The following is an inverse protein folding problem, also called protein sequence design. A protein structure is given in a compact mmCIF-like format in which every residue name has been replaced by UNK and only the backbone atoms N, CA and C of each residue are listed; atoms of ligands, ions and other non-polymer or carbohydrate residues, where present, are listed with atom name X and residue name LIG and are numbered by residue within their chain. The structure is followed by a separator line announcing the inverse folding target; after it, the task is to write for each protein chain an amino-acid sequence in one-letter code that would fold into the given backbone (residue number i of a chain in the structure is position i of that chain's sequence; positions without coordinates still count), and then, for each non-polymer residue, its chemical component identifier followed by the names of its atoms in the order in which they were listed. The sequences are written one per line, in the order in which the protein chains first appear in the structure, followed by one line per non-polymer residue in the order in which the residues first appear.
data_IF_695855310482
#
_entry.id   IF_695855310482
#
_cell.length_a   1.000
_cell.length_b   1.000
_cell.length_c   1.000
_cell.angle_alpha   90.00
_cell.angle_beta   90.00
_cell.angle_gamma   90.00
#
_symmetry.space_group_name_H-M   'P 1'
#
loop_
_entity.id
_entity.type
_entity.pdbx_description
1 polymer ?
#
# COMPACT_ATOMS: atom_id res chain seq x y z
N UNK A 1 -12.53 -48.23 1.18
CA UNK A 1 -11.52 -47.78 0.29
C UNK A 1 -11.82 -46.74 -0.35
N UNK A 2 -12.10 -46.07 -0.01
CA UNK A 2 -12.14 -44.53 -1.26
C UNK A 2 -11.06 -43.36 -1.71
N UNK A 3 -10.92 -43.82 -2.93
CA UNK A 3 -10.15 -43.36 -3.54
C UNK A 3 -10.33 -41.44 -3.72
N UNK A 4 -9.79 -40.73 -2.62
CA UNK A 4 -9.58 -39.00 -2.80
C UNK A 4 -9.30 -38.56 -4.22
N UNK A 5 -10.07 -38.29 -4.76
CA UNK A 5 -9.48 -36.96 -5.99
C UNK A 5 -9.19 -36.40 -5.62
N UNK A 6 -8.05 -35.92 -5.92
CA UNK A 6 -7.16 -34.62 -6.05
C UNK A 6 -7.18 -34.54 -7.34
N UNK A 7 -7.80 -32.98 -7.02
CA UNK A 7 -8.18 -32.24 -7.96
C UNK A 7 -7.52 -31.50 -8.42
N UNK A 8 -6.16 -31.72 -9.39
CA UNK A 8 -5.41 -31.13 -9.87
C UNK A 8 -5.64 -29.85 -10.67
N UNK A 9 -5.27 -28.38 -9.68
CA UNK A 9 -5.32 -27.56 -10.43
C UNK A 9 -4.44 -27.15 -11.40
N UNK A 10 -4.82 -26.99 -12.92
CA UNK A 10 -4.25 -26.01 -13.70
C UNK A 10 -3.83 -25.28 -13.63
N UNK A 11 -2.72 -24.27 -13.62
CA UNK A 11 -2.41 -23.34 -13.01
C UNK A 11 -1.83 -22.82 -14.85
N UNK A 12 -2.41 -21.62 -15.01
CA UNK A 12 -3.18 -20.88 -15.56
C UNK A 12 -1.39 -20.56 -16.66
N UNK A 13 -1.43 -20.53 -17.92
CA UNK A 13 0.05 -19.85 -18.51
C UNK A 13 0.33 -18.97 -18.15
N UNK A 14 -0.80 -17.74 -17.88
CA UNK A 14 -0.81 -16.19 -17.77
C UNK A 14 -0.24 -16.25 -16.27
N UNK A 15 -1.11 -17.05 -15.20
CA UNK A 15 -0.41 -16.91 -14.05
C UNK A 15 1.14 -17.22 -13.70
N UNK A 16 1.65 -18.04 -14.49
CA UNK A 16 3.01 -18.27 -14.60
C UNK A 16 3.48 -17.15 -15.21
N UNK A 17 3.59 -16.51 -16.14
CA UNK A 17 4.10 -15.14 -16.64
C UNK A 17 3.85 -14.01 -15.61
N UNK A 18 2.43 -14.19 -14.95
CA UNK A 18 2.68 -12.93 -13.74
C UNK A 18 3.81 -13.31 -13.09
N UNK A 19 3.82 -14.68 -12.11
CA UNK A 19 4.57 -15.24 -11.48
C UNK A 19 6.49 -15.04 -12.01
N UNK A 20 6.40 -15.17 -13.10
CA UNK A 20 7.80 -14.82 -13.53
C UNK A 20 7.88 -13.04 -13.28
N UNK A 21 7.06 -11.99 -13.56
CA UNK A 21 7.47 -10.76 -13.64
C UNK A 21 7.49 -10.71 -11.97
N UNK A 22 6.99 -10.97 -11.29
CA UNK A 22 7.14 -10.93 -9.94
C UNK A 22 8.41 -10.67 -9.46
N UNK A 23 9.00 -12.41 -9.82
CA UNK A 23 10.56 -12.90 -9.54
C UNK A 23 10.89 -12.29 -10.20
N UNK A 24 11.21 -11.53 -11.65
CA UNK A 24 12.22 -10.61 -11.98
C UNK A 24 12.42 -9.12 -10.70
N UNK A 25 11.22 -8.36 -10.86
CA UNK A 25 11.26 -7.62 -9.94
C UNK A 25 11.74 -7.89 -8.71
N UNK A 26 11.34 -9.01 -7.78
CA UNK A 26 11.99 -9.27 -6.33
C UNK A 26 13.25 -9.56 -6.26
N UNK A 27 14.05 -10.34 -7.59
CA UNK A 27 15.52 -10.52 -8.07
C UNK A 27 16.33 -9.01 -8.26
N UNK A 28 15.21 -8.16 -8.81
CA UNK A 28 16.17 -6.81 -9.18
C UNK A 28 16.38 -6.20 -7.76
N UNK A 29 15.38 -5.51 -7.22
CA UNK A 29 15.02 -5.32 -5.75
C UNK A 29 16.63 -5.82 -4.74
N UNK A 30 16.16 -7.20 -4.96
CA UNK A 30 17.20 -7.94 -4.06
C UNK A 30 18.92 -7.68 -4.28
N UNK A 31 19.19 -7.81 -5.56
CA UNK A 31 20.13 -7.06 -6.38
C UNK A 31 20.62 -5.70 -5.86
N UNK A 32 19.61 -4.81 -5.84
CA UNK A 32 19.89 -3.65 -5.48
C UNK A 32 20.14 -3.12 -4.09
N UNK A 33 20.29 -3.90 -3.24
CA UNK A 33 20.00 -3.90 -2.00
C UNK A 33 21.57 -4.07 -1.63
N UNK A 34 22.38 -3.50 -0.31
CA UNK A 34 23.61 -3.55 0.12
C UNK A 34 24.14 -4.57 0.56
N UNK A 35 25.35 -4.97 0.51
CA UNK A 35 25.80 -6.54 1.16
C UNK A 35 25.34 -6.95 2.46
N UNK A 36 25.20 -5.92 3.50
CA UNK A 36 24.38 -6.24 4.82
C UNK A 36 23.41 -6.54 4.55
N UNK A 37 22.17 -6.10 3.93
CA UNK A 37 21.09 -5.98 3.84
C UNK A 37 20.37 -6.99 3.18
N UNK A 38 21.79 -7.85 2.14
CA UNK A 38 21.19 -9.19 1.13
C UNK A 38 21.52 -10.12 2.45
N UNK A 39 22.39 -10.21 2.87
CA UNK A 39 22.87 -10.85 4.01
C UNK A 39 21.78 -11.61 4.71
N UNK A 40 21.03 -10.34 5.84
CA UNK A 40 19.86 -10.84 6.17
C UNK A 40 18.51 -11.30 5.60
N UNK A 41 18.93 -11.49 4.81
CA UNK A 41 17.65 -11.70 3.98
C UNK A 41 17.67 -13.19 3.18
N UNK A 42 18.84 -13.45 3.02
CA UNK A 42 19.71 -14.77 3.15
C UNK A 42 19.47 -15.31 3.97
N UNK A 43 19.26 -15.04 5.18
CA UNK A 43 19.24 -16.09 6.62
C UNK A 43 18.06 -15.88 6.69
N UNK A 44 16.64 -15.43 6.14
CA UNK A 44 15.21 -14.78 6.18
C UNK A 44 14.80 -16.08 5.60
N UNK A 45 15.78 -16.10 4.21
CA UNK A 45 14.87 -17.03 2.98
C UNK A 45 15.18 -18.32 3.91
N UNK A 46 16.38 -19.03 4.19
CA UNK A 46 17.22 -19.86 4.43
C UNK A 46 15.93 -20.28 5.72
N UNK A 47 15.70 -19.17 6.69
CA UNK A 47 15.03 -19.68 7.91
C UNK A 47 13.84 -20.10 7.26
N UNK A 48 12.91 -19.71 6.35
CA UNK A 48 11.24 -20.22 6.16
C UNK A 48 11.44 -20.82 5.18
N UNK A 49 12.44 -21.71 4.54
CA UNK A 49 12.86 -22.63 3.94
C UNK A 49 12.67 -23.93 4.94
N UNK A 50 13.03 -23.94 6.19
CA UNK A 50 13.13 -24.97 7.38
C UNK A 50 11.28 -25.64 7.13
N UNK A 51 11.72 -26.38 6.86
CA UNK A 51 10.20 -27.51 7.18
C UNK A 51 9.66 -27.26 8.82
N UNK A 52 10.29 -27.36 9.44
CA UNK A 52 10.23 -26.90 10.94
C UNK A 52 9.48 -25.88 11.72
N UNK A 53 9.25 -24.71 11.10
CA UNK A 53 8.53 -23.44 10.66
C UNK A 53 6.93 -23.88 10.16
N UNK A 54 6.29 -23.32 11.41
CA UNK A 54 5.11 -23.08 11.16
C UNK A 54 4.67 -22.17 9.74
N UNK A 55 3.51 -22.32 8.87
CA UNK A 55 2.91 -21.30 8.30
C UNK A 55 2.93 -19.83 8.85
N UNK A 56 2.23 -19.99 10.13
CA UNK A 56 2.12 -18.41 10.40
C UNK A 56 3.58 -17.92 10.53
N UNK A 57 4.35 -18.39 11.11
CA UNK A 57 5.85 -17.27 10.96
C UNK A 57 6.46 -17.46 9.43
N UNK A 58 5.99 -18.34 8.71
CA UNK A 58 6.49 -18.43 7.27
C UNK A 58 5.94 -17.30 6.59
N UNK A 59 4.81 -17.37 6.87
CA UNK A 59 3.64 -15.85 6.35
C UNK A 59 4.71 -14.64 6.87
N UNK A 60 5.49 -14.49 8.29
CA UNK A 60 5.57 -13.43 8.84
C UNK A 60 6.91 -12.89 8.43
N UNK A 61 7.86 -14.21 7.66
CA UNK A 61 9.21 -14.19 6.75
C UNK A 61 8.79 -13.73 6.02
N UNK A 62 8.49 -13.82 5.38
CA UNK A 62 8.03 -13.19 4.19
C UNK A 62 7.54 -11.95 3.37
N UNK A 63 6.76 -11.37 4.60
CA UNK A 63 6.03 -9.98 4.85
C UNK A 63 7.67 -9.62 5.89
N UNK A 64 8.17 -9.92 6.39
CA UNK A 64 9.68 -9.31 6.45
C UNK A 64 10.56 -8.70 5.17
N UNK A 65 10.88 -9.80 4.73
CA UNK A 65 11.06 -10.13 3.57
C UNK A 65 10.85 -9.11 2.27
N UNK A 66 9.90 -9.16 2.36
CA UNK A 66 8.71 -7.85 1.33
C UNK A 66 9.17 -6.93 1.70
N UNK A 67 9.03 -6.24 3.70
CA UNK A 67 9.50 -5.33 3.82
C UNK A 67 11.05 -4.70 3.29
N UNK A 68 12.09 -5.65 3.58
CA UNK A 68 13.35 -5.36 3.47
C UNK A 68 14.00 -5.15 1.77
N UNK A 69 13.04 -5.92 1.07
CA UNK A 69 13.28 -5.72 -0.53
C UNK A 69 12.27 -4.43 -0.95
N UNK A 70 11.50 -4.01 -0.63
CA UNK A 70 10.25 -2.70 -1.05
C UNK A 70 9.98 -2.12 0.30
N UNK A 71 11.01 -1.34 0.58
CA UNK A 71 11.34 -0.23 1.95
C UNK A 71 9.80 0.51 1.96
N UNK A 72 9.04 0.89 2.86
CA UNK A 72 7.57 1.68 2.72
C UNK A 72 7.78 2.67 2.28
N UNK A 73 9.13 3.65 2.11
CA UNK A 73 9.21 5.30 1.36
C UNK A 73 8.88 5.53 0.21
N UNK A 74 9.41 3.99 -0.55
CA UNK A 74 8.91 3.64 -2.07
C UNK A 74 7.67 3.37 -2.10
N UNK A 75 7.28 1.87 -1.71
CA UNK A 75 5.77 1.36 -1.72
C UNK A 75 4.62 2.80 -1.89
N UNK A 76 4.96 3.11 -0.81
CA UNK A 76 3.56 4.87 -0.91
C UNK A 76 3.78 5.45 -2.28
N UNK A 77 4.81 5.26 -3.18
CA UNK A 77 5.00 5.74 -4.65
C UNK A 77 4.73 4.77 -5.46
N UNK A 78 5.64 3.55 -5.47
CA UNK A 78 5.01 2.93 -6.23
C UNK A 78 3.80 1.71 -6.46
N UNK A 79 3.69 1.34 -5.09
CA UNK A 79 2.75 0.55 -5.12
C UNK A 79 1.08 1.48 -5.70
N UNK A 80 0.82 2.14 -6.42
CA UNK A 80 0.01 3.00 -6.57
C UNK A 80 0.10 2.98 -8.56
N UNK A 81 1.38 1.86 -8.97
CA UNK A 81 1.82 2.03 -10.57
C UNK A 81 1.59 0.73 -11.05
N UNK A 82 1.51 -0.46 -10.69
CA UNK A 82 1.53 -1.51 -11.04
C UNK A 82 1.18 -2.93 -10.10
N UNK A 83 0.48 -2.84 -9.60
CA UNK A 83 -0.72 -3.96 -8.91
C UNK A 83 -1.88 -3.51 -9.42
N UNK A 84 -1.78 -3.73 -10.80
CA UNK A 84 -3.37 -3.63 -11.64
C UNK A 84 -4.39 -4.08 -11.64
N UNK A 85 -5.25 -4.08 -10.68
CA UNK A 85 -6.26 -4.32 -10.74
C UNK A 85 -6.17 -2.66 -10.87
N UNK A 86 -6.80 -2.65 -12.43
CA UNK A 86 -7.73 -0.92 -12.52
C UNK A 86 -8.57 -0.55 -10.97
N UNK A 87 -8.33 0.54 -10.63
CA UNK A 87 -9.04 1.13 -9.78
C UNK A 87 -10.39 0.64 -10.49
N UNK A 88 -11.17 -0.05 -10.08
CA UNK A 88 -12.79 -0.44 -10.24
C UNK A 88 -13.41 1.42 -11.20
N UNK A 89 -14.40 1.12 -11.99
CA UNK A 89 -14.65 1.90 -12.42
C UNK A 89 -15.18 2.93 -11.22
N UNK A 90 -15.80 2.67 -10.18
CA UNK A 90 -16.52 2.99 -9.07
C UNK A 90 -15.57 3.66 -8.37
N UNK A 91 -14.36 3.03 -8.01
CA UNK A 91 -13.15 3.72 -6.85
C UNK A 91 -12.97 4.78 -8.03
N UNK A 92 -12.32 4.54 -9.22
CA UNK A 92 -12.07 5.50 -9.88
C UNK A 92 -13.34 6.96 -9.93
N UNK A 93 -14.52 6.71 -10.09
CA UNK A 93 -15.52 7.73 -9.94
C UNK A 93 -15.57 8.19 -8.70
N UNK A 94 -15.71 7.57 -7.19
CA UNK A 94 -15.60 8.13 -6.32
C UNK A 94 -13.88 8.85 -6.07
N UNK A 95 -12.84 8.27 -6.35
CA UNK A 95 -11.70 9.25 -6.57
C UNK A 95 -11.85 10.94 -7.18
N UNK A 96 -12.26 10.64 -8.34
CA UNK A 96 -12.34 11.76 -9.23
C UNK A 96 -13.60 13.41 -8.67
N UNK A 97 -15.01 12.13 -7.71
CA UNK A 97 -15.74 13.17 -7.35
C UNK A 97 -15.37 13.34 -6.25
N UNK A 98 -14.33 13.10 -5.23
CA UNK A 98 -13.74 13.65 -4.07
C UNK A 98 -12.86 14.88 -4.37
N UNK A 99 -11.77 14.84 -5.89
CA UNK A 99 -11.40 15.91 -5.89
C UNK A 99 -11.93 17.39 -6.54
N UNK A 100 -13.35 17.00 -7.19
CA UNK A 100 -14.53 17.77 -7.67
C UNK A 100 -14.49 18.90 -6.80
N UNK A 101 -14.86 17.77 -5.17
CA UNK A 101 -15.51 18.53 -4.09
C UNK A 101 -14.08 19.31 -3.37
N UNK A 102 -13.00 19.59 -3.42
CA UNK A 102 -12.26 19.64 -3.11
C UNK A 102 -11.94 21.02 -3.93
N UNK A 103 -11.51 20.86 -5.51
CA UNK A 103 -11.04 22.32 -6.03
C UNK A 103 -12.62 23.20 -5.99
N UNK A 104 -13.54 22.32 -5.64
CA UNK A 104 -14.41 23.20 -5.75
C UNK A 104 -14.45 24.21 -4.02
N UNK A 105 -14.19 23.75 -3.56
CA UNK A 105 -13.74 24.38 -1.70
C UNK A 105 -13.25 25.28 -2.13
N UNK A 106 -11.90 25.31 -2.49
CA UNK A 106 -10.89 26.65 -2.72
C UNK A 106 -11.48 27.54 -3.35
N UNK A 107 -11.56 27.28 -4.48
CA UNK A 107 -12.61 28.28 -5.09
C UNK A 107 -14.01 29.15 -4.56
N UNK A 108 -14.61 28.29 -4.10
CA UNK A 108 -15.91 28.70 -3.03
C UNK A 108 -15.04 29.87 -1.57
N UNK A 109 -14.37 29.24 -0.96
CA UNK A 109 -13.15 30.13 0.24
C UNK A 109 -13.04 31.46 -0.69
N UNK A 110 -11.88 31.38 -1.36
CA UNK A 110 -11.40 32.68 -2.35
C UNK A 110 -12.46 33.76 -2.94
N UNK A 111 -13.30 32.99 -3.28
CA UNK A 111 -15.00 33.95 -3.52
C UNK A 111 -15.36 34.46 -2.27
N UNK A 112 -15.67 33.53 -1.19
CA UNK A 112 -15.91 34.08 0.15
C UNK A 112 -15.26 35.41 0.71
N UNK A 113 -13.83 35.16 0.78
CA UNK A 113 -12.94 35.71 0.93
C UNK A 113 -13.14 37.40 0.25
N UNK A 114 -13.17 37.22 -0.73
CA UNK A 114 -13.22 38.44 -1.43
C UNK A 114 -14.38 39.49 -1.29
N UNK A 115 -15.22 38.66 -0.90
CA UNK A 115 -16.45 39.15 -0.86
C UNK A 115 -16.53 39.87 0.38
N UNK A 116 -15.81 39.32 1.53
CA UNK A 116 -15.99 40.01 2.97
C UNK A 116 -14.65 40.67 3.30
N UNK A 117 -14.16 40.95 1.66
CA UNK A 117 -12.70 41.99 2.35
C UNK A 117 -11.85 41.43 3.24
N UNK A 118 -11.58 40.11 3.61
CA UNK A 118 -11.22 39.12 4.03
C UNK A 118 -9.78 38.70 3.68
N UNK A 119 -8.56 39.48 4.67
CA UNK A 119 -7.04 38.49 3.78
C UNK A 119 -6.69 37.05 4.56
N UNK A 120 -6.11 36.47 3.59
CA UNK A 120 -5.73 35.75 4.90
C UNK A 120 -5.05 35.41 5.93
N UNK A 121 -4.18 36.17 6.28
CA UNK A 121 -4.07 36.55 7.55
C UNK A 121 -4.99 37.25 8.42
N UNK A 122 -6.20 37.63 7.89
CA UNK A 122 -7.12 37.73 8.91
C UNK A 122 -7.93 36.26 9.61
N UNK A 123 -7.90 35.76 8.10
CA UNK A 123 -8.56 34.43 8.32
C UNK A 123 -7.96 33.42 9.26
N UNK A 124 -7.04 33.59 9.08
CA UNK A 124 -5.94 32.60 9.59
C UNK A 124 -6.16 32.88 11.00
N UNK A 125 -5.95 34.25 11.48
CA UNK A 125 -6.30 34.58 13.15
C UNK A 125 -7.55 34.80 13.34
N UNK A 126 -8.64 34.48 12.51
CA UNK A 126 -10.14 34.15 13.52
C UNK A 126 -10.39 32.53 13.57
N UNK A 127 -9.50 31.60 12.71
CA UNK A 127 -10.03 30.46 13.06
C UNK A 127 -8.54 29.63 14.09
N UNK A 128 -7.55 30.48 14.20
CA UNK A 128 -7.17 30.39 14.91
C UNK A 128 -5.60 29.40 14.07
N UNK A 129 -5.24 29.78 12.90
CA UNK A 129 -4.11 28.70 12.52
C UNK A 129 -3.12 29.87 11.80
N UNK A 130 -2.20 29.13 11.48
CA UNK A 130 -1.01 29.93 11.05
C UNK A 130 -1.35 30.09 9.28
N UNK A 131 -1.02 31.02 8.83
CA UNK A 131 -1.29 31.96 7.48
C UNK A 131 -1.06 31.00 6.28
N UNK A 132 -0.09 30.01 6.93
CA UNK A 132 0.49 28.90 5.59
C UNK A 132 -0.78 27.55 5.46
N UNK A 133 -1.14 27.32 6.51
CA UNK A 133 -2.11 26.48 6.51
C UNK A 133 -3.68 27.35 5.34
N UNK A 134 -3.62 28.24 6.00
CA UNK A 134 -5.00 28.46 4.59
C UNK A 134 -4.19 29.10 3.08
N UNK A 135 -2.89 29.54 2.96
CA UNK A 135 -2.67 29.17 1.65
C UNK A 135 -2.70 28.25 0.78
N UNK A 136 -1.99 27.35 1.91
CA UNK A 136 -2.35 25.24 1.34
C UNK A 136 -3.34 25.60 1.00
N UNK A 137 -4.69 25.41 1.70
CA UNK A 137 -6.25 25.32 1.21
C UNK A 137 -6.97 26.01 0.06
N UNK A 138 -5.71 26.95 0.16
CA UNK A 138 -6.29 27.87 -1.43
C UNK A 138 -5.06 27.38 -2.90
N UNK A 139 -4.32 26.48 -2.96
CA UNK A 139 -3.28 27.01 -3.65
C UNK A 139 -3.27 25.34 -3.84
N UNK A 140 -3.05 24.28 -2.80
CA UNK A 140 -2.96 22.80 -2.93
C UNK A 140 -4.08 21.64 -2.88
N UNK A 141 -4.71 22.01 -3.28
CA UNK A 141 -6.25 21.27 -2.99
C UNK A 141 -6.09 20.92 -1.64
N UNK A 142 -6.46 21.33 -0.36
CA UNK A 142 -6.66 20.30 0.86
C UNK A 142 -8.17 20.51 1.34
N UNK A 143 -8.75 19.29 1.58
CA UNK A 143 -9.59 19.05 2.01
C UNK A 143 -9.87 19.07 4.22
N UNK A 144 -9.88 20.34 3.81
CA UNK A 144 -9.77 20.94 5.70
C UNK A 144 -10.91 19.86 6.28
N UNK A 145 -10.39 19.46 7.50
CA UNK A 145 -11.54 18.74 8.73
C UNK A 145 -12.26 19.32 8.69
N UNK A 146 -14.19 18.60 8.84
CA UNK A 146 -15.06 19.62 9.06
C UNK A 146 -15.90 20.46 10.26
N UNK A 147 -14.30 20.62 11.37
CA UNK A 147 -14.20 21.60 11.74
C UNK A 147 -13.90 22.83 12.05
N UNK A 148 -12.79 22.49 11.19
CA UNK A 148 -12.21 23.82 10.11
C UNK A 148 -13.35 25.03 9.44
N UNK A 149 -14.04 23.90 8.33
CA UNK A 149 -14.84 24.27 7.72
C UNK A 149 -15.84 25.28 8.74
N UNK A 150 -16.21 24.69 9.81
CA UNK A 150 -17.60 25.23 10.45
C UNK A 150 -16.45 26.61 10.98
N UNK A 151 -15.37 26.58 11.38
CA UNK A 151 -14.65 27.92 11.98
C UNK A 151 -14.56 28.59 10.52
N UNK A 152 -14.05 28.38 9.40
CA UNK A 152 -14.35 28.93 8.50
C UNK A 152 -15.52 29.64 8.16
N UNK A 153 -16.63 29.12 8.25
CA UNK A 153 -17.77 29.54 7.86
C UNK A 153 -18.26 30.42 8.53
N UNK A 154 -17.78 30.49 10.03
CA UNK A 154 -18.33 31.09 11.00
C UNK A 154 -17.61 32.50 11.30
N UNK A 155 -16.25 32.82 10.76
CA UNK A 155 -15.72 33.78 10.56
C UNK A 155 -15.95 34.91 9.37
N UNK A 156 -16.21 34.05 8.42
CA UNK A 156 -16.57 34.98 7.53
C UNK A 156 -17.86 35.28 7.22
N UNK A 157 -18.79 34.66 8.40
CA UNK A 157 -20.18 35.11 8.47
C UNK A 157 -21.23 34.36 7.17
N UNK A 158 -20.86 32.89 6.81
CA UNK A 158 -21.62 32.63 6.04
C UNK A 158 -22.29 30.81 6.02
N UNK A 159 -23.10 30.42 5.77
CA UNK A 159 -23.04 29.04 6.23
C UNK A 159 -22.18 28.19 5.66
N UNK A 160 -21.61 27.34 6.27
CA UNK A 160 -20.85 25.80 5.72
C UNK A 160 -21.20 25.27 4.59
N UNK A 161 -22.66 24.90 4.17
CA UNK A 161 -22.88 24.61 3.21
C UNK A 161 -22.69 25.35 1.99
N UNK A 162 -21.86 26.77 1.80
CA UNK A 162 -21.68 27.17 1.21
C UNK A 162 -20.62 26.85 0.53
N UNK A 163 -19.51 27.16 1.55
CA UNK A 163 -18.57 26.27 1.64
C UNK A 163 -18.18 25.23 1.11
N UNK A 164 -18.80 23.93 1.29
CA UNK A 164 -18.74 22.39 1.14
C UNK A 164 -20.08 22.02 0.92
N UNK A 165 -20.22 21.81 -0.58
CA UNK A 165 -21.50 21.21 -0.48
C UNK A 165 -21.68 19.59 -0.41
N UNK A 166 -22.85 18.99 0.88
CA UNK A 166 -22.82 18.04 1.33
C UNK A 166 -22.58 18.02 2.74
N UNK A 167 -21.95 19.41 3.49
CA UNK A 167 -22.02 19.79 4.72
C UNK A 167 -22.99 19.49 5.79
N UNK A 168 -23.96 17.96 5.67
CA UNK A 168 -24.41 17.27 6.39
C UNK A 168 -24.17 17.45 8.24
N UNK A 169 -24.57 18.88 8.55
CA UNK A 169 -24.21 19.36 10.09
C UNK A 169 -25.01 18.00 10.45
N UNK A 170 -24.37 17.02 11.11
CA UNK A 170 -24.74 15.66 11.35
C UNK A 170 -26.19 16.12 12.33
N UNK A 171 -27.11 15.54 11.84
CA UNK A 171 -28.38 16.16 12.77
C UNK A 171 -28.20 15.64 13.86
N UNK A 172 -28.21 16.72 14.78
CA UNK A 172 -27.74 17.19 16.04
C UNK A 172 -29.46 16.03 16.34
N UNK A 173 -29.69 14.50 16.68
CA UNK A 173 -30.18 13.72 16.72
C UNK A 173 -30.83 14.46 18.48
N UNK A 174 -32.11 15.09 18.33
CA UNK A 174 -32.40 15.55 19.67
C UNK A 174 -32.34 14.44 20.92
N UNK A 175 -31.29 14.33 21.21
CA UNK A 175 -31.01 13.19 22.67
C UNK A 175 -31.26 13.84 23.60
N UNK A 176 -33.05 13.02 23.80
CA UNK A 176 -33.08 13.25 25.40
C UNK A 176 -31.98 12.76 25.90
N UNK A 177 -32.19 13.25 27.54
CA UNK A 177 -31.26 13.08 28.26
C UNK A 177 -31.22 11.73 28.31
N UNK A 178 -30.01 10.81 28.40
CA UNK A 178 -29.41 9.07 28.74
C UNK A 178 -28.98 9.34 29.99
N UNK A 179 -29.43 8.49 30.80
CA UNK A 179 -28.20 8.60 32.08
C UNK A 179 -27.26 8.23 31.67
N UNK A 180 -25.72 8.22 32.27
CA UNK A 180 -24.42 7.88 32.16
C UNK A 180 -24.59 6.64 32.93
N UNK A 181 -24.04 5.28 32.41
CA UNK A 181 -23.42 4.28 33.17
C UNK A 181 -21.97 4.27 32.90
N UNK A 182 -21.09 4.50 33.77
CA UNK A 182 -19.82 4.47 33.68
C UNK A 182 -19.61 2.88 33.46
N UNK A 183 -18.26 3.13 32.70
CA UNK A 183 -17.43 1.63 32.38
C UNK A 183 -15.73 1.45 32.46
N UNK A 184 -15.17 1.13 33.19
CA UNK A 184 -13.48 1.21 33.43
C UNK A 184 -13.00 0.44 32.42
N UNK A 185 -11.83 1.96 32.51
CA UNK A 185 -10.57 1.65 31.65
C UNK A 185 -9.91 0.31 31.59
N UNK A 186 -9.81 -0.40 30.77
CA UNK A 186 -8.58 -1.85 30.50
C UNK A 186 -7.47 -0.81 30.24
N UNK A 187 -6.41 -1.61 30.83
CA UNK A 187 -4.88 -1.10 31.23
C UNK A 187 -4.12 -1.89 29.78
N UNK A 188 -3.11 -1.42 29.06
CA UNK A 188 -2.18 -1.36 27.98
C UNK A 188 -1.48 -2.80 28.31
N UNK A 189 -1.46 -3.34 27.36
CA UNK A 189 -0.33 -4.69 27.41
C UNK A 189 0.79 -4.57 25.90
N UNK A 190 1.81 -3.82 26.81
CA UNK A 190 2.94 -3.91 25.69
C UNK A 190 3.59 -5.39 25.74
N UNK A 191 3.70 -5.58 24.44
CA UNK A 191 4.89 -6.71 24.59
C UNK A 191 5.86 -6.55 23.78
N UNK A 192 6.88 -6.47 24.47
CA UNK A 192 8.13 -6.05 24.26
C UNK A 192 9.15 -6.98 23.33
N UNK A 193 9.11 -7.18 22.21
CA UNK A 193 9.83 -7.77 21.65
C UNK A 193 11.86 -7.61 21.93
N UNK A 194 11.87 -9.26 22.61
CA UNK A 194 13.51 -8.89 22.74
C UNK A 194 14.49 -9.83 21.71
N UNK A 195 15.41 -9.10 21.02
CA UNK A 195 16.01 -9.48 19.54
C UNK A 195 16.74 -10.81 20.62
N UNK A 196 16.71 -11.77 19.88
CA UNK A 196 17.92 -12.61 20.08
C UNK A 196 19.13 -12.69 19.16
N UNK A 197 20.50 -13.23 20.37
CA UNK A 197 21.77 -12.67 20.20
C UNK A 197 22.26 -13.32 18.98
N UNK A 198 23.01 -12.76 18.31
CA UNK A 198 23.62 -13.67 17.41
C UNK A 198 24.69 -14.89 17.52
N UNK A 199 24.36 -15.94 17.38
CA UNK A 199 25.25 -17.00 17.05
C UNK A 199 25.89 -16.94 15.73
N UNK A 200 27.22 -16.34 16.44
CA UNK A 200 28.02 -16.77 15.08
C UNK A 200 28.54 -18.00 14.52
N UNK A 201 27.75 -18.89 14.08
CA UNK A 201 27.79 -19.76 13.02
C UNK A 201 28.44 -19.67 11.19
N UNK A 202 29.87 -20.03 11.30
CA UNK A 202 30.30 -19.59 9.80
C UNK A 202 29.88 -20.38 9.16
N UNK A 203 28.58 -19.81 8.12
CA UNK A 203 28.21 -21.11 7.13
C UNK A 203 28.95 -20.84 5.92
N UNK A 204 29.75 -22.34 5.45
CA UNK A 204 30.70 -22.13 4.19
C UNK A 204 29.29 -22.21 3.35
N UNK A 205 28.76 -21.00 2.79
CA UNK A 205 28.06 -21.38 1.34
C UNK A 205 29.12 -21.84 -0.09
N UNK A 206 30.01 -23.26 0.36
CA UNK A 206 30.34 -23.66 -1.13
C UNK A 206 29.67 -25.02 -1.47
N UNK A 207 28.95 -24.94 -2.79
CA UNK A 207 28.43 -25.71 -3.48
C UNK A 207 26.62 -26.02 -3.80
N UNK A 208 26.04 -24.76 -3.31
CA UNK A 208 24.57 -24.66 -3.87
C UNK A 208 24.18 -24.25 -5.32
N UNK A 209 25.69 -24.03 -6.10
CA UNK A 209 25.62 -23.51 -7.76
C UNK A 209 25.99 -24.91 -8.62
N UNK A 210 26.10 -26.27 -8.27
CA UNK A 210 26.38 -27.15 -9.50
C UNK A 210 25.35 -27.70 -9.47
N UNK A 211 24.26 -28.17 -8.68
CA UNK A 211 23.05 -28.79 -8.47
C UNK A 211 21.79 -28.18 -9.61
N UNK A 212 21.85 -26.98 -9.76
CA UNK A 212 20.49 -26.09 -10.03
C UNK A 212 20.80 -25.46 -11.57
N UNK A 213 21.77 -25.28 -12.25
CA UNK A 213 22.39 -25.30 -13.75
C UNK A 213 22.22 -26.29 -14.54
N UNK A 214 22.52 -27.60 -13.99
CA UNK A 214 21.74 -28.45 -14.96
C UNK A 214 20.92 -28.72 -15.13
N UNK A 215 19.77 -28.43 -14.08
CA UNK A 215 18.21 -28.49 -14.55
C UNK A 215 18.36 -27.35 -15.63
N UNK A 216 17.97 -26.07 -15.68
CA UNK A 216 18.25 -24.87 -16.34
C UNK A 216 18.85 -24.83 -17.45
N UNK A 217 20.29 -25.88 -18.03
CA UNK A 217 20.60 -26.67 -18.87
C UNK A 217 19.77 -27.81 -20.06
N UNK A 218 19.32 -28.44 -18.91
CA UNK A 218 18.12 -29.81 -19.56
C UNK A 218 16.88 -28.64 -20.39
N UNK A 219 16.38 -27.75 -19.14
CA UNK A 219 15.20 -26.97 -20.06
C UNK A 219 15.51 -26.25 -21.42
N UNK A 220 16.37 -25.54 -21.18
CA UNK A 220 17.18 -24.40 -22.32
C UNK A 220 17.04 -26.05 -23.45
N UNK A 221 18.07 -26.86 -23.68
CA UNK A 221 18.25 -28.08 -24.15
C UNK A 221 16.86 -28.88 -24.58
N UNK A 222 15.98 -28.79 -24.15
CA UNK A 222 14.47 -29.23 -24.56
C UNK A 222 13.64 -28.21 -25.07
N UNK A 223 13.86 -26.63 -24.95
CA UNK A 223 13.17 -26.06 -25.68
C UNK A 223 14.16 -25.86 -26.59
N UNK A 224 15.63 -25.85 -27.16
CA UNK A 224 15.97 -26.02 -28.85
C UNK A 224 15.47 -26.84 -29.47
N UNK A 225 15.30 -28.23 -28.57
CA UNK A 225 14.82 -29.85 -29.47
C UNK A 225 13.15 -29.60 -30.24
N UNK A 226 12.81 -28.21 -29.42
CA UNK A 226 11.26 -28.99 -29.79
C UNK A 226 11.32 -27.31 -31.20
N UNK A 227 11.99 -26.73 -30.56
CA UNK A 227 12.28 -25.71 -32.32
C UNK A 227 12.67 -26.45 -33.42
N UNK A 228 13.45 -27.22 -33.40
CA UNK A 228 14.17 -27.69 -34.28
C UNK A 228 13.33 -28.98 -34.76
N UNK A 229 12.32 -29.27 -34.60
CA UNK A 229 11.40 -30.17 -35.06
C UNK A 229 10.88 -29.63 -35.77
N UNK A 230 10.50 -28.03 -35.62
CA UNK A 230 9.18 -27.70 -36.82
C UNK A 230 10.12 -27.41 -37.93
N UNK A 231 10.75 -27.89 -38.45
CA UNK A 231 11.09 -27.71 -39.74
C UNK A 231 9.81 -27.57 -41.24
N UNK A 232 9.07 -26.77 -41.58
CA UNK A 232 8.08 -26.90 -42.53
C UNK A 232 8.60 -28.00 -43.69
N UNK A 233 7.68 -28.60 -43.87
CA UNK A 233 7.43 -29.58 -44.83
C UNK A 233 6.08 -29.36 -45.70
N UNK A 234 6.46 -28.91 -46.94
CA UNK A 234 5.56 -28.17 -47.79
C UNK A 234 4.99 -26.82 -48.39
N UNK A 235 6.01 -26.80 -49.40
CA UNK A 235 6.33 -27.40 -50.31
C UNK A 235 5.00 -27.37 -51.35
N UNK A 236 4.84 -26.68 -52.59
CA UNK A 236 3.94 -26.99 -54.25
C UNK A 236 2.49 -26.17 -53.45
#
# INVERSE_FOLDING_TARGET
MGVMNVEQKNTSFDELVAACRTFADCLAAFQACDAETRADIEELIAYARDPDVDELERESLFATIAQALFPMSEVVSSASRDFGSPLSQEEAAACAELDAEEATFASRLSAAMNEKKMTQSALATAIGVGQPAVSMMLSRGCRPQRRTVKKIAEALSIPASDLWPNFHVGKTETHSPVLTNSVPSAKNAALVWESPKTATGHIVWTDLSSGYWTKLEELDALSRSTLKGATLKGAA
#
